data_IF_755912330358
#
_entry.id   IF_755912330358
#
_cell.length_a   1.000
_cell.length_b   1.000
_cell.length_c   1.000
_cell.angle_alpha   90.00
_cell.angle_beta   90.00
_cell.angle_gamma   90.00
#
_symmetry.space_group_name_H-M   'P 1'
#
loop_
_entity.id
_entity.type
_entity.pdbx_description
1 polymer ?
#
# COMPACT_ATOMS: atom_id res chain seq x y z
N UNK A 1 -1.93 -19.97 15.89
CA UNK A 1 -2.26 -21.80 15.70
C UNK A 1 -0.79 -21.94 14.77
N UNK A 2 -0.66 -21.23 13.47
CA UNK A 2 0.54 -21.51 12.16
C UNK A 2 2.10 -21.30 12.94
N UNK A 3 2.46 -20.66 13.81
CA UNK A 3 3.71 -20.48 14.46
C UNK A 3 3.61 -21.02 15.50
N UNK A 4 2.55 -21.83 16.79
CA UNK A 4 2.84 -22.72 17.29
C UNK A 4 3.37 -23.93 16.41
N UNK A 5 2.28 -24.73 15.53
CA UNK A 5 2.55 -25.43 14.74
C UNK A 5 3.76 -25.45 14.38
N UNK A 6 4.46 -24.64 13.55
CA UNK A 6 6.12 -24.35 13.29
C UNK A 6 6.84 -24.53 14.63
N UNK A 7 6.58 -24.06 15.61
CA UNK A 7 7.49 -24.44 17.11
C UNK A 7 7.40 -25.55 17.60
N UNK A 8 6.63 -26.36 17.30
CA UNK A 8 6.42 -27.55 17.86
C UNK A 8 6.97 -28.35 16.63
N UNK A 9 7.03 -28.40 15.27
CA UNK A 9 7.30 -29.08 14.20
C UNK A 9 9.34 -29.48 14.38
N UNK A 10 9.75 -28.26 14.64
CA UNK A 10 10.62 -28.23 14.01
C UNK A 10 11.72 -27.53 15.67
N UNK A 11 12.84 -28.71 15.32
CA UNK A 11 13.76 -28.34 16.67
C UNK A 11 14.66 -27.27 16.02
N UNK A 12 14.49 -25.75 16.06
CA UNK A 12 15.65 -24.89 15.07
C UNK A 12 15.56 -23.63 15.86
N UNK A 13 16.24 -22.55 15.83
CA UNK A 13 15.92 -21.69 15.88
C UNK A 13 15.69 -20.54 14.97
N UNK A 14 14.79 -19.60 15.00
CA UNK A 14 13.64 -18.90 14.22
C UNK A 14 13.61 -17.43 14.30
N UNK A 15 14.38 -16.50 12.89
CA UNK A 15 14.17 -15.50 12.55
C UNK A 15 12.75 -14.98 12.32
N UNK A 16 12.30 -14.38 13.09
CA UNK A 16 10.93 -13.73 12.38
C UNK A 16 10.87 -12.22 11.98
N UNK A 17 10.35 -11.86 10.50
CA UNK A 17 10.03 -11.01 10.09
C UNK A 17 8.85 -10.59 9.85
N UNK A 18 8.28 -8.70 10.16
CA UNK A 18 7.23 -9.03 9.86
C UNK A 18 6.84 -7.20 10.19
N UNK A 19 6.01 -6.81 9.67
CA UNK A 19 5.32 -4.97 9.85
C UNK A 19 3.85 -5.45 10.74
N UNK A 20 3.63 -5.17 11.75
CA UNK A 20 2.28 -5.61 12.36
C UNK A 20 1.55 -3.85 11.65
N UNK A 21 1.92 -3.14 10.96
CA UNK A 21 1.29 -2.25 10.98
C UNK A 21 0.95 -2.26 9.31
N UNK A 22 1.38 -2.97 8.78
CA UNK A 22 1.19 -3.98 7.52
C UNK A 22 0.06 -4.67 7.26
N UNK A 23 -0.54 -5.18 8.55
CA UNK A 23 -1.28 -6.22 8.88
C UNK A 23 -2.99 -6.10 7.72
N UNK A 24 -3.21 -6.85 7.08
CA UNK A 24 -4.66 -6.77 6.88
C UNK A 24 -5.82 -7.61 7.38
N UNK A 25 -5.07 -8.17 8.88
CA UNK A 25 -6.12 -8.47 10.14
C UNK A 25 -5.77 -8.02 11.28
N UNK A 26 -5.74 -6.62 11.65
CA UNK A 26 -5.36 -6.32 12.92
C UNK A 26 -5.20 -6.82 14.23
N UNK A 27 -6.61 -7.55 14.20
CA UNK A 27 -7.10 -8.34 15.71
C UNK A 27 -5.96 -9.81 15.39
N UNK A 28 -5.99 -10.64 14.76
CA UNK A 28 -4.85 -11.78 14.64
C UNK A 28 -3.52 -11.28 14.86
N UNK A 29 -3.16 -9.85 14.28
CA UNK A 29 -2.00 -9.86 14.55
C UNK A 29 -1.68 -9.24 16.21
N UNK A 30 -2.42 -8.38 16.84
CA UNK A 30 -2.12 -8.33 18.06
C UNK A 30 -2.64 -9.59 18.73
N UNK A 31 -3.03 -10.20 18.62
CA UNK A 31 -3.13 -11.66 19.28
C UNK A 31 -1.57 -12.52 19.49
N UNK A 32 -1.23 -12.41 18.23
CA UNK A 32 0.17 -13.36 18.24
C UNK A 32 0.96 -12.21 18.24
N UNK A 33 1.55 -10.88 18.26
CA UNK A 33 1.94 -9.95 19.13
C UNK A 33 2.37 -10.53 20.04
N UNK A 34 1.00 -10.69 21.46
CA UNK A 34 0.54 -10.59 22.35
C UNK A 34 1.12 -12.05 23.19
N UNK A 35 1.13 -12.86 22.55
CA UNK A 35 1.49 -14.33 23.08
C UNK A 35 2.56 -15.16 21.86
N UNK A 36 3.40 -14.39 21.05
CA UNK A 36 4.61 -14.69 20.55
C UNK A 36 6.03 -15.28 21.81
N UNK A 37 5.99 -14.28 23.24
CA UNK A 37 6.80 -15.02 23.89
C UNK A 37 6.19 -16.22 25.07
N UNK A 38 4.91 -16.91 24.89
CA UNK A 38 4.63 -17.77 25.16
C UNK A 38 4.92 -18.96 24.27
N UNK A 39 4.61 -18.35 22.99
CA UNK A 39 4.53 -19.70 22.13
C UNK A 39 5.88 -20.00 21.86
N UNK A 40 7.26 -18.87 22.57
CA UNK A 40 8.29 -19.38 21.88
C UNK A 40 9.69 -19.54 23.62
N UNK A 41 8.71 -20.14 23.98
CA UNK A 41 9.26 -20.33 25.59
C UNK A 41 10.06 -18.96 26.68
N UNK A 42 9.51 -17.93 26.19
CA UNK A 42 10.13 -16.95 26.55
C UNK A 42 11.39 -16.34 26.24
N UNK A 43 12.11 -17.04 25.14
CA UNK A 43 13.51 -17.14 24.90
C UNK A 43 13.66 -16.51 23.10
N UNK A 44 12.53 -15.17 23.63
CA UNK A 44 13.13 -14.34 21.90
C UNK A 44 13.66 -12.99 22.31
N UNK A 45 14.12 -12.93 21.29
CA UNK A 45 14.98 -11.25 21.25
C UNK A 45 14.21 -10.38 20.25
N UNK A 46 13.39 -9.38 20.95
CA UNK A 46 12.40 -8.20 20.09
C UNK A 46 13.81 -7.45 18.98
N UNK A 47 13.71 -7.42 17.78
CA UNK A 47 14.58 -6.28 17.42
C UNK A 47 13.49 -5.11 16.75
N UNK A 48 13.07 -3.70 17.24
CA UNK A 48 12.89 -3.34 16.43
C UNK A 48 13.43 -2.88 14.61
N UNK A 49 12.80 -2.46 14.06
CA UNK A 49 13.59 -1.53 13.01
C UNK A 49 12.95 -0.36 12.72
N UNK A 50 13.12 0.17 12.87
CA UNK A 50 12.33 1.92 13.11
C UNK A 50 13.03 2.69 11.57
N UNK A 51 14.33 2.15 10.85
CA UNK A 51 14.68 2.67 9.63
C UNK A 51 14.18 2.35 8.11
N UNK A 52 13.56 3.31 7.70
CA UNK A 52 13.19 2.71 6.06
C UNK A 52 14.38 3.51 5.54
N UNK A 53 14.58 2.84 4.06
CA UNK A 53 15.80 3.70 2.94
C UNK A 53 14.90 3.06 1.96
N UNK A 54 13.60 2.92 1.49
CA UNK A 54 12.64 2.68 0.28
C UNK A 54 12.38 3.24 -0.04
N UNK A 55 11.41 4.73 0.55
CA UNK A 55 10.88 5.74 -0.06
C UNK A 55 11.09 6.95 0.05
N UNK A 56 11.30 7.71 -0.61
CA UNK A 56 11.20 8.85 -0.43
C UNK A 56 10.97 9.93 1.02
N UNK A 57 11.54 11.13 1.38
CA UNK A 57 11.05 11.81 2.63
C UNK A 57 10.06 11.93 2.67
N UNK A 58 9.16 12.74 1.92
CA UNK A 58 7.57 12.84 1.96
C UNK A 58 6.89 11.80 1.54
N UNK A 59 7.01 10.74 1.19
CA UNK A 59 6.43 9.73 1.39
C UNK A 59 6.43 9.14 2.58
N UNK A 60 7.46 9.09 3.04
CA UNK A 60 7.30 8.71 4.65
C UNK A 60 7.07 9.69 5.16
N UNK A 61 6.57 10.39 5.08
CA UNK A 61 6.52 11.85 6.03
C UNK A 61 4.18 11.27 6.03
N UNK A 62 4.40 11.32 5.02
CA UNK A 62 2.45 11.40 4.78
C UNK A 62 1.85 10.23 4.98
N UNK A 63 3.09 8.94 4.83
CA UNK A 63 2.16 7.51 5.31
C UNK A 63 2.42 7.65 6.87
N UNK A 64 3.46 8.00 7.56
CA UNK A 64 3.66 7.59 9.11
C UNK A 64 2.86 8.54 10.11
N UNK A 65 2.06 10.01 9.21
CA UNK A 65 0.85 10.81 9.32
C UNK A 65 -0.40 10.28 9.38
N UNK A 66 -0.24 9.27 7.96
CA UNK A 66 -1.94 8.19 8.04
C UNK A 66 -2.01 7.45 8.95
N UNK A 67 -0.92 6.63 9.39
CA UNK A 67 -0.62 5.44 10.30
C UNK A 67 -0.39 6.00 11.56
N UNK A 68 -0.55 6.71 12.19
CA UNK A 68 0.26 7.66 13.80
C UNK A 68 1.32 7.19 14.18
N UNK A 69 2.36 7.77 12.60
CA UNK A 69 3.20 6.54 13.74
C UNK A 69 3.69 7.52 13.76
N UNK A 70 4.97 7.89 14.93
CA UNK A 70 6.11 8.55 15.19
C UNK A 70 7.36 8.25 15.27
N UNK A 71 8.08 7.00 15.01
CA UNK A 71 8.98 6.36 15.34
C UNK A 71 9.77 5.74 13.55
N UNK A 72 9.31 6.08 12.88
CA UNK A 72 9.97 5.98 11.49
C UNK A 72 10.67 6.65 10.70
N UNK A 73 11.77 6.43 11.25
CA UNK A 73 13.35 7.25 10.71
C UNK A 73 13.07 6.69 8.95
N UNK A 74 13.78 8.03 8.03
CA UNK A 74 13.70 7.55 6.90
C UNK A 74 15.62 8.14 6.60
N UNK A 75 16.20 7.80 5.72
CA UNK A 75 17.27 7.98 5.28
C UNK A 75 16.46 8.98 4.54
N UNK A 76 17.60 10.64 4.58
CA UNK A 76 17.46 11.43 3.53
C UNK A 76 17.65 11.62 2.18
N UNK A 77 16.73 11.21 1.72
CA UNK A 77 16.61 11.00 -0.11
C UNK A 77 15.08 12.38 0.10
N UNK A 78 15.47 13.64 -0.41
CA UNK A 78 14.37 13.88 -0.75
C UNK A 78 13.61 13.97 -2.36
N UNK A 79 12.03 14.13 -1.98
CA UNK A 79 11.21 13.56 -3.68
C UNK A 79 10.40 14.30 -3.57
N UNK A 80 9.40 14.17 -4.48
CA UNK A 80 8.23 15.28 -5.02
C UNK A 80 7.57 15.12 -3.97
N UNK A 81 6.65 16.36 -3.43
CA UNK A 81 5.67 16.11 -2.76
C UNK A 81 4.18 15.06 -3.11
N UNK A 82 4.03 14.58 -2.13
CA UNK A 82 2.52 13.87 -2.21
C UNK A 82 1.63 14.42 -2.69
N UNK A 83 1.17 14.23 -3.88
CA UNK A 83 -0.13 15.14 -4.73
C UNK A 83 -1.82 14.72 -4.65
N UNK A 84 -2.54 15.41 -4.29
CA UNK A 84 -3.94 15.64 -4.03
C UNK A 84 -4.49 15.52 -5.22
N UNK A 85 -5.27 14.84 -5.97
CA UNK A 85 -5.58 15.32 -7.38
C UNK A 85 -7.61 14.62 -7.06
N UNK A 86 -8.35 16.12 -7.33
CA UNK A 86 -9.88 15.90 -7.55
C UNK A 86 -10.17 15.57 -8.93
N UNK A 87 -10.92 14.41 -8.97
CA UNK A 87 -11.74 13.66 -10.77
C UNK A 87 -13.06 14.30 -10.34
N UNK A 88 -13.40 14.42 -11.79
CA UNK A 88 -14.99 13.81 -12.07
C UNK A 88 -15.26 12.68 -12.44
N UNK A 89 -16.54 11.70 -12.18
CA UNK A 89 -16.65 10.77 -12.64
C UNK A 89 -16.54 10.48 -13.96
N UNK A 90 -16.77 11.50 -15.09
CA UNK A 90 -17.46 11.61 -16.22
C UNK A 90 -15.29 11.91 -16.97
N UNK A 91 -14.59 12.30 -16.45
CA UNK A 91 -13.35 12.44 -16.24
C UNK A 91 -11.95 12.02 -15.81
N UNK A 92 -12.37 10.70 -15.31
CA UNK A 92 -11.82 9.98 -14.52
C UNK A 92 -10.33 9.31 -14.98
N UNK A 93 -10.96 8.73 -15.99
CA UNK A 93 -9.57 7.82 -16.79
C UNK A 93 -8.66 8.83 -17.65
N UNK A 94 -9.16 10.05 -18.17
CA UNK A 94 -8.26 10.77 -18.60
C UNK A 94 -7.37 11.38 -17.71
N UNK A 95 -8.01 11.84 -16.63
CA UNK A 95 -6.74 12.51 -15.24
C UNK A 95 -5.91 10.95 -15.18
N UNK A 96 -6.33 9.94 -14.71
CA UNK A 96 -5.43 8.78 -14.97
C UNK A 96 -4.55 8.51 -15.65
N UNK A 97 -4.94 8.77 -17.07
CA UNK A 97 -3.86 8.66 -17.87
C UNK A 97 -3.02 9.89 -17.83
N UNK A 98 -3.45 10.72 -17.46
CA UNK A 98 -2.64 12.11 -17.91
C UNK A 98 -1.50 11.71 -16.47
N UNK A 99 -1.91 11.52 -15.43
CA UNK A 99 -0.79 10.87 -14.47
C UNK A 99 0.11 9.96 -15.16
N UNK A 100 -0.23 9.00 -15.53
CA UNK A 100 0.16 7.75 -15.81
C UNK A 100 1.62 8.29 -17.17
N UNK A 101 1.02 9.28 -17.79
CA UNK A 101 2.04 10.14 -19.12
C UNK A 101 3.00 10.79 -17.88
N UNK A 102 2.24 11.29 -17.19
CA UNK A 102 3.05 12.55 -16.13
C UNK A 102 4.07 11.88 -15.52
N UNK A 103 4.03 10.25 -14.79
CA UNK A 103 5.14 9.74 -14.70
C UNK A 103 6.04 8.73 -15.07
N UNK A 104 5.36 8.16 -16.04
CA UNK A 104 6.87 7.78 -17.69
C UNK A 104 7.77 8.60 -18.17
N UNK A 105 7.10 9.76 -18.28
CA UNK A 105 8.12 11.18 -19.04
C UNK A 105 8.95 11.27 -17.50
N UNK A 106 8.81 10.90 -16.43
CA UNK A 106 9.73 11.65 -15.15
C UNK A 106 10.83 10.11 -15.39
N UNK A 107 10.61 9.13 -15.85
CA UNK A 107 11.38 7.75 -16.23
C UNK A 107 10.89 6.72 -15.00
N UNK A 108 9.62 6.55 -14.89
CA UNK A 108 9.36 5.48 -13.86
C UNK A 108 8.45 4.38 -14.80
N UNK A 109 9.22 3.60 -14.23
CA UNK A 109 8.82 1.79 -15.02
C UNK A 109 7.80 1.36 -14.59
N UNK A 110 7.69 1.11 -13.07
CA UNK A 110 6.76 0.68 -12.71
C UNK A 110 5.56 1.50 -11.95
N UNK A 111 4.34 1.26 -12.16
CA UNK A 111 3.67 2.48 -12.07
C UNK A 111 2.25 1.25 -11.35
N UNK A 112 1.64 1.74 -10.39
CA UNK A 112 0.48 1.44 -10.02
C UNK A 112 -0.87 1.93 -9.49
N UNK A 113 -1.91 1.75 -10.30
CA UNK A 113 -2.87 2.19 -9.57
C UNK A 113 -3.65 1.33 -8.64
N UNK A 114 -3.73 1.94 -7.16
CA UNK A 114 -4.16 0.58 -6.36
C UNK A 114 -5.29 1.16 -5.78
N UNK A 115 -6.56 0.29 -6.13
CA UNK A 115 -7.49 0.31 -5.67
C UNK A 115 -7.94 -0.01 -3.90
N UNK A 116 -8.96 -0.01 -3.29
CA UNK A 116 -8.98 -0.41 -2.48
C UNK A 116 -9.35 -1.74 -1.87
N UNK A 117 -10.87 -2.19 -3.53
CA UNK A 117 -10.93 -4.07 -3.19
C UNK A 117 -10.69 -3.82 -4.47
N UNK A 118 -10.56 -5.45 -4.56
CA UNK A 118 -10.77 -6.42 -6.04
C UNK A 118 -11.60 -5.67 -6.91
N UNK A 119 -13.05 -5.66 -6.60
CA UNK A 119 -13.75 -5.52 -7.21
C UNK A 119 -13.86 -4.00 -7.95
N UNK A 120 -13.19 -3.13 -7.19
CA UNK A 120 -12.97 -1.53 -7.68
C UNK A 120 -11.99 -1.77 -8.87
N UNK A 121 -11.04 -3.01 -8.50
CA UNK A 121 -10.04 -2.89 -9.63
C UNK A 121 -10.56 -3.42 -10.93
N UNK A 122 -11.38 -4.22 -10.72
CA UNK A 122 -11.80 -4.85 -11.99
C UNK A 122 -13.13 -4.03 -12.88
N UNK A 123 -13.28 -3.08 -12.07
CA UNK A 123 -14.31 -2.17 -12.36
C UNK A 123 -13.87 -1.37 -13.27
N UNK A 124 -12.64 -0.51 -12.53
CA UNK A 124 -11.60 0.54 -13.10
C UNK A 124 -10.84 0.13 -14.44
N UNK A 125 -10.40 -1.37 -14.27
CA UNK A 125 -9.70 -2.18 -15.53
C UNK A 125 -10.62 -1.96 -16.84
N UNK A 126 -12.21 -2.14 -16.55
CA UNK A 126 -13.09 -2.34 -17.07
C UNK A 126 -13.69 -1.03 -18.09
N UNK A 127 -13.41 0.09 -17.30
CA UNK A 127 -13.62 1.34 -17.79
C UNK A 127 -12.09 1.96 -19.03
N UNK A 128 -11.04 1.45 -18.40
CA UNK A 128 -9.62 1.60 -19.65
C UNK A 128 -9.96 0.93 -20.64
N UNK A 129 -10.31 -0.11 -20.19
CA UNK A 129 -10.95 -1.28 -21.51
C UNK A 129 -11.80 -0.41 -22.46
N UNK A 130 -12.96 0.45 -22.16
CA UNK A 130 -14.11 0.97 -22.97
C UNK A 130 -13.49 2.08 -23.30
N UNK A 131 -12.57 2.83 -22.75
CA UNK A 131 -11.55 3.60 -23.47
C UNK A 131 -10.80 3.62 -24.19
N UNK A 132 -10.57 2.10 -25.01
CA UNK A 132 -9.91 1.74 -25.69
C UNK A 132 -8.38 1.90 -25.41
N UNK A 133 -8.20 2.01 -24.12
CA UNK A 133 -6.79 1.76 -22.99
C UNK A 133 -6.60 0.31 -22.51
N UNK A 134 -5.39 -0.20 -23.27
CA UNK A 134 -5.20 -1.30 -22.07
C UNK A 134 -4.14 -1.07 -21.18
N UNK A 135 -4.71 -1.83 -19.71
CA UNK A 135 -3.84 -1.60 -18.61
C UNK A 135 -3.79 -2.71 -18.32
N UNK A 136 -2.84 -3.43 -17.33
CA UNK A 136 -2.73 -5.11 -16.65
C UNK A 136 -3.36 -4.84 -15.60
N UNK A 137 -4.61 -5.77 -15.34
CA UNK A 137 -5.41 -5.86 -14.28
C UNK A 137 -4.10 -7.05 -13.58
N UNK A 138 -3.89 -6.78 -12.24
CA UNK A 138 -3.09 -8.13 -11.01
C UNK A 138 -4.24 -8.30 -10.27
N UNK A 139 -4.73 -9.26 -10.52
CA UNK A 139 -5.44 -10.12 -9.38
C UNK A 139 -5.11 -11.67 -8.96
N UNK A 140 -5.71 -12.32 -8.17
CA UNK A 140 -5.37 -13.54 -7.65
C UNK A 140 -5.19 -14.55 -8.62
N UNK A 141 -5.62 -14.42 -10.03
CA UNK A 141 -5.29 -15.61 -10.59
C UNK A 141 -4.11 -14.96 -11.76
N UNK A 142 -3.34 -14.09 -11.44
CA UNK A 142 -2.08 -13.53 -12.10
C UNK A 142 -0.96 -14.33 -11.51
N UNK A 143 -0.43 -14.46 -12.76
CA UNK A 143 0.49 -15.87 -12.64
C UNK A 143 2.51 -15.32 -12.63
N UNK A 144 1.91 -14.02 -13.23
CA UNK A 144 3.50 -12.96 -13.84
C UNK A 144 3.01 -11.22 -13.81
N UNK A 145 3.79 -10.83 -12.86
CA UNK A 145 3.71 -9.50 -12.81
C UNK A 145 4.90 -8.96 -13.99
N UNK A 146 4.03 -8.02 -15.10
CA UNK A 146 5.81 -7.52 -16.03
C UNK A 146 5.48 -6.21 -15.07
N UNK A 147 6.79 -5.63 -15.07
CA UNK A 147 7.08 -4.08 -14.06
C UNK A 147 6.80 -3.01 -15.41
N UNK A 148 5.35 -2.95 -15.36
CA UNK A 148 4.62 -1.64 -16.46
C UNK A 148 3.76 -1.17 -15.99
N UNK A 149 2.32 -0.65 -16.22
CA UNK A 149 1.46 0.11 -15.46
C UNK A 149 0.55 -0.90 -14.98
N UNK A 150 -0.34 -0.93 -14.31
CA UNK A 150 -0.84 -2.07 -13.61
C UNK A 150 -1.65 -1.27 -12.63
N UNK A 151 -3.32 -2.15 -12.62
CA UNK A 151 -4.56 -1.86 -11.48
C UNK A 151 -4.07 -3.42 -10.69
N UNK A 152 -4.40 -2.49 -9.64
CA UNK A 152 -4.34 -3.86 -8.38
C UNK A 152 -4.97 -3.46 -7.12
N UNK A 153 -5.27 -4.08 -7.00
CA UNK A 153 -5.63 -4.16 -4.98
C UNK A 153 -5.24 -3.67 -4.18
N UNK A 154 -5.66 -3.01 -2.57
CA UNK A 154 -3.99 -3.16 -1.90
C UNK A 154 -3.97 -4.26 -1.40
N UNK A 155 -5.20 -5.32 -1.09
CA UNK A 155 -4.82 -6.98 -0.85
C UNK A 155 -3.58 -7.78 -1.69
N UNK A 156 -3.90 -7.35 -2.76
CA UNK A 156 -2.85 -7.85 -4.10
C UNK A 156 -1.89 -7.21 -3.76
N UNK A 157 -1.35 -5.95 -3.67
CA UNK A 157 -0.13 -5.15 -3.58
C UNK A 157 0.73 -5.51 -2.45
N UNK A 158 0.32 -6.15 -1.55
CA UNK A 158 1.24 -6.25 -0.20
C UNK A 158 2.40 -7.29 -1.10
N UNK A 159 3.40 -6.57 -0.64
CA UNK A 159 5.31 -7.16 -0.98
C UNK A 159 5.72 -6.76 -1.90
N UNK A 160 4.80 -6.11 -3.14
CA UNK A 160 5.00 -5.38 -4.07
C UNK A 160 5.42 -4.00 -4.00
N UNK A 161 6.08 -3.55 -4.78
CA UNK A 161 6.97 -1.61 -4.74
C UNK A 161 6.70 -1.08 -6.15
N UNK A 162 6.19 -0.10 -6.40
CA UNK A 162 6.08 0.63 -7.61
C UNK A 162 7.01 2.23 -7.55
N UNK A 163 8.19 2.28 -8.43
CA UNK A 163 8.37 4.30 -8.83
C UNK A 163 7.24 5.06 -8.60
N UNK A 164 6.18 4.81 -9.39
CA UNK A 164 5.11 5.67 -8.82
C UNK A 164 3.41 4.36 -8.47
N UNK A 165 3.19 5.69 -7.22
CA UNK A 165 1.91 4.98 -6.89
C UNK A 165 0.53 6.10 -7.48
N UNK A 166 -0.47 5.44 -7.66
CA UNK A 166 -1.33 6.32 -7.60
C UNK A 166 -2.76 5.53 -6.81
N UNK A 167 -3.28 5.99 -5.64
CA UNK A 167 -4.19 5.56 -5.07
C UNK A 167 -5.51 5.68 -4.95
N UNK A 168 -6.29 4.91 -5.58
CA UNK A 168 -7.42 5.55 -6.43
C UNK A 168 -8.59 6.07 -5.55
N UNK A 169 -8.95 7.06 -5.34
CA UNK A 169 -10.31 7.21 -4.72
C UNK A 169 -10.63 7.32 -3.54
N UNK A 170 -9.68 8.60 -2.48
CA UNK A 170 -9.41 8.13 -1.71
C UNK A 170 -10.55 8.98 -0.44
N UNK A 171 -11.80 8.70 -1.16
CA UNK A 171 -12.88 9.67 -0.39
C UNK A 171 -13.84 9.13 1.07
N UNK A 172 -15.09 9.33 1.02
CA UNK A 172 -16.16 8.83 2.08
C UNK A 172 -15.93 7.12 2.73
N UNK A 173 -15.30 6.47 1.45
CA UNK A 173 -15.18 5.09 1.61
C UNK A 173 -13.73 4.72 2.64
N UNK A 174 -13.00 5.81 3.15
CA UNK A 174 -11.78 5.26 3.59
C UNK A 174 -12.22 6.13 5.25
N UNK A 175 -12.70 5.45 6.21
CA UNK A 175 -13.77 6.05 7.33
C UNK A 175 -12.78 5.29 8.48
N UNK A 176 -12.64 4.20 8.84
CA UNK A 176 -12.67 3.33 9.44
C UNK A 176 -10.96 3.10 9.76
N UNK A 177 -10.85 2.88 11.45
CA UNK A 177 -9.42 2.18 11.28
C UNK A 177 -8.38 1.23 10.71
N UNK A 178 -9.60 0.07 10.10
CA UNK A 178 -9.15 -0.73 9.12
C UNK A 178 -8.82 0.05 8.03
N UNK A 179 -9.38 0.80 7.50
CA UNK A 179 -9.20 2.12 5.98
C UNK A 179 -8.08 2.44 6.18
N UNK A 180 -8.09 2.96 7.51
CA UNK A 180 -6.33 3.84 7.97
C UNK A 180 -5.46 2.92 7.42
N UNK A 181 -5.47 1.34 8.27
CA UNK A 181 -4.28 0.35 7.59
C UNK A 181 -3.95 0.33 6.28
N UNK A 182 -5.42 -0.20 5.97
CA UNK A 182 -5.17 -0.20 4.22
C UNK A 182 -4.67 0.78 3.31
N UNK A 183 -5.09 2.31 3.69
CA UNK A 183 -4.34 3.41 3.04
C UNK A 183 -2.64 3.55 3.52
N UNK A 184 -2.44 3.11 4.89
CA UNK A 184 -1.01 3.08 4.80
C UNK A 184 -0.33 1.92 4.33
N UNK A 185 -0.63 1.29 3.86
CA UNK A 185 -0.51 -0.21 2.93
C UNK A 185 -0.23 0.52 1.70
N UNK A 186 -1.24 0.99 1.15
CA UNK A 186 -1.29 1.63 -0.30
C UNK A 186 0.40 2.50 -0.28
N UNK A 187 -0.04 3.15 0.47
CA UNK A 187 0.95 4.37 0.70
C UNK A 187 2.47 4.02 0.44
N UNK A 188 2.71 3.29 1.37
CA UNK A 188 4.54 2.10 1.33
C UNK A 188 4.53 1.55 0.56
N UNK A 189 3.56 1.18 -0.41
CA UNK A 189 4.23 0.78 -1.74
C UNK A 189 4.75 2.00 -2.84
N UNK A 190 4.64 2.73 -2.91
CA UNK A 190 5.65 4.07 -3.42
C UNK A 190 6.70 4.37 -3.12
N UNK A 191 7.75 4.28 -4.24
CA UNK A 191 9.27 4.19 -4.13
C UNK A 191 9.27 5.94 -4.10
N UNK A 192 8.78 6.76 -5.09
CA UNK A 192 9.08 7.83 -5.73
C UNK A 192 8.21 9.46 -5.60
N UNK A 193 7.17 8.24 -6.77
CA UNK A 193 6.30 9.06 -6.07
C UNK A 193 4.81 8.44 -5.63
N UNK A 194 3.79 9.59 -4.88
CA UNK A 194 3.02 9.14 -4.65
C UNK A 194 1.84 10.14 -5.11
N UNK A 195 0.38 9.76 -5.45
CA UNK A 195 -0.68 10.59 -5.79
C UNK A 195 -1.78 9.97 -4.93
N UNK A 196 -2.87 10.59 -4.57
CA UNK A 196 -4.24 10.33 -4.17
C UNK A 196 -4.76 10.70 -5.13
N UNK A 197 -5.79 10.31 -5.51
CA UNK A 197 -7.33 10.81 -6.19
C UNK A 197 -8.68 10.47 -5.49
N UNK A 198 -9.44 11.38 -5.77
CA UNK A 198 -10.90 11.21 -4.80
C UNK A 198 -12.32 11.99 -5.91
N UNK A 199 -12.97 11.06 -6.51
CA UNK A 199 -13.91 11.93 -7.40
C UNK A 199 -15.06 12.10 -6.37
N UNK A 200 -14.57 12.64 -5.16
CA UNK A 200 -16.31 12.54 -4.48
C UNK A 200 -15.65 14.18 -4.04
N UNK A 201 -16.68 14.97 -3.54
CA UNK A 201 -16.28 15.91 -2.81
C UNK A 201 -15.09 16.52 -2.24
N UNK A 202 -14.94 15.56 -0.90
CA UNK A 202 -14.05 15.51 -0.39
C UNK A 202 -13.09 14.36 -0.61
N UNK A 203 -11.71 14.70 -0.06
CA UNK A 203 -10.95 13.28 0.74
C UNK A 203 -11.14 12.81 1.45
N UNK A 204 -11.13 11.50 2.05
CA UNK A 204 -11.29 11.20 3.61
C UNK A 204 -10.51 11.87 4.50
N UNK A 205 -10.91 12.34 5.68
CA UNK A 205 -10.60 12.52 6.89
C UNK A 205 -9.59 12.05 7.35
N UNK A 206 -9.07 10.87 7.44
CA UNK A 206 -8.08 10.05 7.61
C UNK A 206 -6.40 10.74 6.91
N UNK A 207 -6.40 11.58 5.81
CA UNK A 207 -5.70 12.14 5.15
C UNK A 207 -5.71 13.61 5.65
N UNK A 208 -6.83 14.28 5.82
CA UNK A 208 -6.45 15.87 6.17
C UNK A 208 -6.22 16.39 7.63
N UNK A 209 -6.05 15.25 8.53
CA UNK A 209 -6.00 15.35 10.30
C UNK A 209 -4.20 15.10 10.14
#
# INVERSE_FOLDING_TARGET
>A
VQMYILHNLFDCTYTMLGDFNQTLCPESSKILQNNLDKILDEKSIYVELNKTYRSSRQIVEFYNKVGNKTNVNYVSRDGEPVEFVKTQKDSEIGVLQDLIAKYKAKGYNSIAIITKTNKQASVLAEQFEKAGISINLIDDNTDKYNNDVCIISIYNSKGLEFDGVIVYNVGEDYSSDIDKNLLYIACTRALHKLTLTCNEKEFSKLIID
#
